data_IF_467870083795
#
_entry.id   IF_467870083795
#
_cell.length_a   1.000
_cell.length_b   1.000
_cell.length_c   1.000
_cell.angle_alpha   90.00
_cell.angle_beta   90.00
_cell.angle_gamma   90.00
#
_symmetry.space_group_name_H-M   'P 1'
#
loop_
_entity.id
_entity.type
_entity.pdbx_description
1 polymer ?
#
# COMPACT_ATOMS: atom_id res chain seq x y z
N UNK A 1 7.65 1.13 21.33
CA UNK A 1 5.93 1.49 21.37
C UNK A 1 5.47 2.44 22.00
N UNK A 2 5.29 3.63 22.19
CA UNK A 2 4.83 4.83 22.82
C UNK A 2 3.09 4.42 23.05
N UNK A 3 2.97 4.01 23.83
CA UNK A 3 1.60 4.14 24.60
C UNK A 3 1.24 5.21 24.70
N UNK A 4 -0.17 5.27 23.68
CA UNK A 4 -0.74 6.97 23.54
C UNK A 4 -1.41 6.58 24.94
N UNK A 5 -0.96 7.79 25.53
CA UNK A 5 -1.44 8.49 26.67
C UNK A 5 -2.42 9.66 26.58
N UNK A 6 -4.22 9.39 27.00
CA UNK A 6 -4.80 9.97 26.33
C UNK A 6 -4.98 10.90 27.89
N UNK A 7 -4.62 12.29 27.80
CA UNK A 7 -4.30 12.88 28.98
C UNK A 7 -5.81 13.09 29.63
N UNK A 8 -5.54 12.86 31.14
CA UNK A 8 -6.51 12.53 31.85
C UNK A 8 -7.19 14.15 31.99
N UNK A 9 -8.42 14.09 32.02
CA UNK A 9 -9.47 15.05 32.10
C UNK A 9 -9.57 16.39 31.15
N UNK A 10 -8.84 15.79 29.26
CA UNK A 10 -9.35 16.07 28.21
C UNK A 10 -10.95 16.06 27.41
N UNK A 11 -11.18 17.04 26.86
CA UNK A 11 -12.88 16.41 26.31
C UNK A 11 -12.12 15.14 25.09
N UNK A 12 -13.29 14.61 24.71
CA UNK A 12 -13.37 13.58 23.67
C UNK A 12 -13.07 14.47 22.52
N UNK A 13 -11.86 13.97 21.98
CA UNK A 13 -11.75 14.81 20.36
C UNK A 13 -12.61 14.96 19.44
N UNK A 14 -12.95 15.88 18.70
CA UNK A 14 -14.11 16.04 17.72
C UNK A 14 -13.55 14.95 16.64
N UNK A 15 -14.94 14.63 15.98
CA UNK A 15 -14.95 13.88 15.21
C UNK A 15 -15.41 14.80 13.84
N UNK A 16 -14.45 14.87 12.63
CA UNK A 16 -15.03 15.87 11.37
C UNK A 16 -16.58 15.26 10.54
N UNK A 17 -17.34 16.13 10.39
CA UNK A 17 -18.41 15.56 9.47
C UNK A 17 -18.00 15.55 7.93
N UNK A 18 -18.02 14.22 7.52
CA UNK A 18 -17.27 14.34 6.24
C UNK A 18 -19.13 14.18 5.13
N UNK A 19 -18.94 14.99 4.05
CA UNK A 19 -19.95 14.82 3.30
C UNK A 19 -19.78 14.60 2.58
N UNK A 20 -19.28 13.70 1.91
CA UNK A 20 -18.61 12.48 0.84
C UNK A 20 -17.79 11.57 1.27
N UNK A 21 -18.57 10.06 1.29
CA UNK A 21 -17.92 8.79 1.72
C UNK A 21 -16.72 9.10 0.68
N UNK A 22 -15.55 8.36 1.27
CA UNK A 22 -14.25 8.14 0.28
C UNK A 22 -14.47 6.30 0.30
N UNK A 23 -14.61 6.25 -1.28
CA UNK A 23 -14.44 4.87 -1.50
C UNK A 23 -13.52 4.63 -2.67
N UNK A 24 -12.42 3.62 -2.37
CA UNK A 24 -11.61 3.41 -3.17
C UNK A 24 -11.60 2.63 -4.09
N UNK A 25 -12.51 1.80 -3.92
CA UNK A 25 -13.15 0.62 -5.36
C UNK A 25 -12.13 -0.64 -5.13
N UNK A 26 -12.04 -1.43 -6.24
CA UNK A 26 -11.17 -2.67 -6.70
C UNK A 26 -9.77 -1.84 -6.86
N UNK A 27 -8.43 -2.62 -6.23
CA UNK A 27 -7.72 -2.45 -7.21
C UNK A 27 -7.39 -3.39 -7.99
N UNK A 28 -6.53 -2.89 -9.23
CA UNK A 28 -6.29 -3.37 -10.52
C UNK A 28 -4.70 -3.38 -10.79
N UNK A 29 -3.85 -2.76 -10.15
CA UNK A 29 -2.72 -2.69 -10.36
C UNK A 29 -2.08 -2.21 -9.04
N UNK A 30 -0.78 -2.30 -8.86
CA UNK A 30 0.03 -2.11 -8.05
C UNK A 30 1.55 -1.40 -8.86
N UNK A 31 1.66 -0.18 -7.67
CA UNK A 31 2.94 0.43 -8.25
C UNK A 31 4.09 0.48 -7.42
N UNK A 32 5.58 0.14 -7.39
CA UNK A 32 6.25 -0.62 -6.69
C UNK A 32 7.39 0.21 -6.97
N UNK A 33 7.91 1.20 -5.59
CA UNK A 33 8.79 2.33 -5.48
C UNK A 33 9.47 1.98 -3.68
N UNK A 34 11.23 2.34 -4.20
CA UNK A 34 11.37 2.30 -2.79
C UNK A 34 10.59 3.93 -2.25
N UNK A 35 10.84 3.66 -0.66
CA UNK A 35 10.33 4.62 -0.15
C UNK A 35 11.34 6.22 0.14
N UNK A 36 13.02 5.77 0.21
CA UNK A 36 13.84 6.47 -0.06
C UNK A 36 14.66 6.26 -1.45
N UNK A 37 14.86 7.60 -1.78
CA UNK A 37 15.87 7.79 -2.87
C UNK A 37 17.42 7.55 -2.95
N UNK A 38 17.53 8.40 -1.82
CA UNK A 38 18.80 8.25 -1.55
C UNK A 38 19.12 8.30 0.50
N UNK A 39 19.66 7.77 1.00
CA UNK A 39 19.93 8.03 2.38
C UNK A 39 18.79 8.29 3.03
N UNK A 40 18.15 9.94 3.04
CA UNK A 40 17.21 9.76 4.27
C UNK A 40 16.21 10.54 3.21
N UNK A 41 16.34 11.09 2.14
CA UNK A 41 15.46 11.56 1.04
C UNK A 41 14.51 10.86 0.51
N UNK A 42 13.46 10.60 1.14
CA UNK A 42 11.94 10.34 0.82
C UNK A 42 11.76 10.29 -0.78
N UNK A 43 11.26 9.29 -1.46
CA UNK A 43 10.54 9.34 -2.12
C UNK A 43 9.05 10.37 -2.39
N UNK A 44 8.55 11.35 -3.25
CA UNK A 44 7.38 12.03 -2.80
C UNK A 44 7.18 12.96 -4.37
N UNK A 45 6.20 13.20 -4.31
CA UNK A 45 6.22 14.74 -5.41
C UNK A 45 4.79 15.11 -4.86
N UNK A 46 4.27 15.93 -5.39
CA UNK A 46 3.56 16.63 -4.83
C UNK A 46 2.24 16.19 -5.54
N UNK A 47 1.07 15.79 -5.07
CA UNK A 47 -0.18 15.72 -5.55
C UNK A 47 -0.31 15.57 -6.79
N UNK A 48 -0.45 17.40 -6.78
CA UNK A 48 -0.73 17.95 -8.52
C UNK A 48 0.15 17.64 -9.65
N UNK A 49 1.42 17.28 -9.08
CA UNK A 49 2.49 16.34 -10.06
C UNK A 49 2.00 14.77 -10.05
N UNK A 50 1.49 14.52 -9.33
CA UNK A 50 0.91 12.67 -9.17
C UNK A 50 -0.24 12.67 -9.74
N UNK A 51 -0.83 14.32 -10.34
CA UNK A 51 -1.97 13.72 -11.34
C UNK A 51 -1.68 13.93 -12.41
N UNK A 52 -0.10 14.03 -12.87
CA UNK A 52 0.37 14.31 -14.39
C UNK A 52 1.16 13.54 -14.84
N UNK A 53 0.75 12.85 -15.97
CA UNK A 53 1.79 11.81 -17.16
C UNK A 53 3.16 11.97 -16.80
N UNK A 54 3.79 13.28 -16.92
CA UNK A 54 5.01 13.80 -16.65
C UNK A 54 5.61 13.78 -15.96
N UNK A 55 5.24 13.49 -14.83
CA UNK A 55 5.76 12.99 -13.51
C UNK A 55 5.82 12.08 -13.39
N UNK A 56 5.41 10.56 -14.09
CA UNK A 56 5.67 9.69 -13.56
C UNK A 56 6.52 8.49 -14.68
N UNK A 57 6.03 9.26 -15.91
CA UNK A 57 7.06 8.71 -16.75
C UNK A 57 8.55 8.43 -16.66
N UNK A 58 9.21 9.57 -16.19
CA UNK A 58 10.66 9.54 -15.32
C UNK A 58 11.44 8.51 -14.61
N UNK A 59 9.92 8.08 -13.41
CA UNK A 59 10.44 7.39 -12.61
C UNK A 59 10.20 5.67 -13.25
N UNK A 60 9.87 5.46 -13.70
CA UNK A 60 9.83 3.93 -14.91
C UNK A 60 10.76 3.97 -15.64
N UNK A 61 11.38 4.86 -16.18
CA UNK A 61 12.82 4.70 -17.03
C UNK A 61 13.96 5.06 -15.95
N UNK A 62 13.66 5.37 -14.70
CA UNK A 62 15.07 5.71 -13.94
C UNK A 62 15.98 4.51 -13.61
N UNK A 63 17.32 4.66 -13.32
CA UNK A 63 18.08 3.63 -12.76
C UNK A 63 18.45 3.78 -11.86
N UNK A 64 17.99 4.66 -10.81
CA UNK A 64 18.35 4.82 -9.49
C UNK A 64 17.29 4.68 -8.03
N UNK A 65 17.73 5.36 -7.40
CA UNK A 65 16.25 5.04 -6.11
C UNK A 65 15.25 5.65 -6.29
N UNK A 66 15.08 6.73 -7.25
CA UNK A 66 13.35 6.97 -7.84
C UNK A 66 12.54 5.81 -8.78
N UNK A 67 13.60 4.88 -9.02
CA UNK A 67 12.46 3.78 -10.16
C UNK A 67 11.57 3.12 -9.38
N UNK A 68 10.25 3.29 -10.24
CA UNK A 68 8.99 2.95 -9.93
C UNK A 68 8.69 1.79 -11.17
N UNK A 69 8.31 0.97 -10.50
CA UNK A 69 7.71 -0.17 -11.76
C UNK A 69 6.15 -0.92 -11.01
N UNK A 70 5.28 -0.69 -12.29
CA UNK A 70 4.50 -1.19 -12.46
C UNK A 70 3.64 -2.82 -12.52
N UNK A 71 2.76 -3.15 -11.47
CA UNK A 71 2.40 -4.81 -11.99
C UNK A 71 1.44 -5.07 -13.04
N UNK A 72 1.73 -5.83 -13.84
CA UNK A 72 0.42 -6.43 -14.74
C UNK A 72 -0.98 -6.20 -13.58
N UNK A 73 -2.18 -6.52 -14.18
CA UNK A 73 -3.54 -6.51 -13.40
C UNK A 73 -3.11 -7.51 -12.37
N UNK A 74 -4.05 -7.09 -11.17
CA UNK A 74 -3.62 -7.85 -10.22
C UNK A 74 -5.40 -8.37 -9.83
N UNK A 75 -5.14 -9.74 -9.12
CA UNK A 75 -6.95 -9.70 -9.31
C UNK A 75 -6.64 -10.81 -7.84
N UNK A 76 -8.22 -10.47 -6.96
CA UNK A 76 -8.74 -11.38 -6.04
C UNK A 76 -7.93 -10.52 -5.14
N UNK A 77 -8.05 -9.40 -5.17
CA UNK A 77 -7.63 -8.40 -3.80
C UNK A 77 -8.11 -8.90 -2.32
N UNK A 78 -7.19 -8.57 -1.22
CA UNK A 78 -7.55 -9.48 0.00
C UNK A 78 -7.28 -8.86 0.84
N UNK A 79 -7.46 -8.28 2.21
CA UNK A 79 -6.98 -7.62 3.60
C UNK A 79 -7.07 -8.30 4.81
N UNK A 80 -6.31 -8.53 5.16
CA UNK A 80 -6.33 -9.23 6.34
C UNK A 80 -5.93 -9.00 7.51
N UNK A 81 -6.24 -8.99 9.01
CA UNK A 81 -5.30 -8.15 10.00
C UNK A 81 -5.94 -6.75 10.28
N UNK A 82 -4.77 -6.04 11.05
CA UNK A 82 -4.87 -4.63 11.47
C UNK A 82 -5.98 -4.88 12.93
N UNK A 83 -6.08 -5.93 13.13
CA UNK A 83 -7.01 -6.26 14.56
C UNK A 83 -6.33 -5.44 15.89
N UNK A 84 -6.64 -5.05 16.79
CA UNK A 84 -6.35 -4.86 18.30
C UNK A 84 -5.93 -5.72 18.99
N UNK A 85 -4.20 -5.57 19.43
CA UNK A 85 -3.19 -6.16 20.05
C UNK A 85 -3.94 -6.18 21.85
N UNK A 86 -4.52 -7.12 22.18
CA UNK A 86 -4.80 -6.56 24.00
C UNK A 86 -4.50 -7.45 24.94
N UNK A 87 -4.27 -6.69 25.90
CA UNK A 87 -3.73 -7.43 27.32
C UNK A 87 -4.84 -6.74 28.05
N UNK A 88 -5.01 -8.02 28.92
CA UNK A 88 -5.26 -8.35 30.58
C UNK A 88 -7.18 -8.52 30.08
N UNK A 89 -7.65 -8.61 31.37
CA UNK A 89 -9.31 -9.43 31.53
C UNK A 89 -9.16 -10.30 32.61
N UNK A 90 -10.72 -10.14 33.33
CA UNK A 90 -10.46 -11.06 34.67
C UNK A 90 -9.30 -10.93 35.10
N UNK A 91 -8.86 -12.07 36.13
CA UNK A 91 -7.77 -11.68 36.71
C UNK A 91 -6.68 -11.00 36.81
N UNK A 92 -6.28 -10.53 34.75
CA UNK A 92 -4.64 -10.35 34.56
C UNK A 92 -5.04 -9.07 34.50
N UNK A 93 -5.76 -8.28 34.97
CA UNK A 93 -5.21 -6.65 35.42
C UNK A 93 -6.07 -6.38 36.51
N UNK A 94 -6.08 -5.38 36.74
CA UNK A 94 -6.75 -4.73 38.20
C UNK A 94 -7.89 -4.09 37.72
N UNK A 95 -8.99 -4.30 38.46
CA UNK A 95 -10.18 -4.34 37.74
C UNK A 95 -11.16 -4.95 36.54
N UNK A 96 -10.30 -6.07 35.91
CA UNK A 96 -10.99 -6.89 35.01
C UNK A 96 -10.66 -6.30 33.75
N UNK A 97 -9.67 -4.99 33.58
CA UNK A 97 -9.91 -4.12 32.43
C UNK A 97 -9.38 -4.46 31.06
N UNK A 98 -9.87 -4.87 29.79
CA UNK A 98 -9.29 -5.00 28.66
C UNK A 98 -8.23 -4.18 28.27
N UNK A 99 -7.09 -3.54 28.12
CA UNK A 99 -6.31 -2.43 27.47
C UNK A 99 -6.21 -2.90 25.58
N UNK A 100 -6.25 -2.29 25.00
CA UNK A 100 -5.48 -2.41 23.46
C UNK A 100 -4.03 -1.48 23.79
N UNK A 101 -3.04 -2.64 23.28
CA UNK A 101 -1.79 -1.81 23.64
C UNK A 101 -0.95 -2.12 22.30
N UNK A 102 -1.87 -2.58 20.88
CA UNK A 102 -1.28 -2.14 19.74
C UNK A 102 -2.13 -2.75 18.61
N UNK A 103 -1.43 -2.61 17.13
CA UNK A 103 -2.64 -2.65 16.12
C UNK A 103 -1.34 -3.86 15.38
N UNK A 104 -2.48 -5.36 14.86
CA UNK A 104 -1.50 -6.16 14.18
C UNK A 104 -1.25 -5.52 12.93
N UNK A 105 0.15 -5.78 12.18
CA UNK A 105 -0.06 -5.34 10.14
C UNK A 105 -1.75 -6.00 9.55
N UNK A 106 -1.50 -4.83 8.44
CA UNK A 106 -2.52 -5.60 7.35
C UNK A 106 -1.82 -6.40 6.72
N UNK A 107 -1.89 -7.93 6.08
CA UNK A 107 -1.27 -8.25 5.10
C UNK A 107 -2.65 -7.94 4.32
N UNK A 108 -1.97 -7.98 3.03
CA UNK A 108 -2.67 -7.76 1.71
C UNK A 108 -2.24 -8.76 0.70
N UNK A 109 -2.86 -9.48 -0.38
CA UNK A 109 -2.97 -10.92 -0.77
C UNK A 109 -3.59 -10.60 -2.09
N UNK A 110 -2.98 -10.79 -3.64
CA UNK A 110 -3.51 -10.74 -4.61
C UNK A 110 -3.07 -12.29 -5.73
N UNK A 111 -4.17 -11.87 -6.85
CA UNK A 111 -3.63 -13.37 -7.86
C UNK A 111 -2.96 -12.52 -9.05
N UNK A 112 -2.01 -13.67 -9.07
CA UNK A 112 -0.84 -12.61 -10.50
C UNK A 112 -1.63 -13.41 -11.99
N UNK A 113 -2.96 -13.83 -12.48
CA UNK A 113 -3.18 -14.73 -13.26
C UNK A 113 -2.50 -14.30 -14.95
N UNK A 114 -2.34 -15.19 -15.12
CA UNK A 114 -1.57 -15.35 -17.32
C UNK A 114 -0.89 -14.85 -17.04
N UNK A 115 0.32 -14.26 -16.36
CA UNK A 115 1.67 -13.56 -16.52
C UNK A 115 2.65 -14.29 -16.79
N UNK A 116 3.11 -13.65 -17.70
CA UNK A 116 4.40 -14.49 -18.44
C UNK A 116 5.89 -14.72 -17.28
N UNK A 117 6.74 -15.55 -17.96
CA UNK A 117 7.69 -16.39 -16.66
C UNK A 117 8.62 -14.82 -16.70
N UNK A 118 8.89 -14.30 -17.03
CA UNK A 118 9.91 -13.23 -17.50
C UNK A 118 9.58 -12.14 -16.27
N UNK A 119 7.70 -11.82 -16.20
CA UNK A 119 7.40 -11.07 -15.16
C UNK A 119 7.50 -11.28 -14.10
N UNK A 120 7.26 -12.47 -13.26
CA UNK A 120 6.96 -13.53 -12.31
C UNK A 120 8.60 -13.14 -12.36
N UNK A 121 9.37 -13.80 -12.79
CA UNK A 121 10.85 -13.59 -12.18
C UNK A 121 11.44 -11.83 -11.72
N UNK A 122 10.77 -11.24 -12.76
CA UNK A 122 11.53 -9.66 -12.14
C UNK A 122 10.38 -9.27 -11.29
N UNK A 123 9.48 -9.73 -10.88
CA UNK A 123 8.72 -9.29 -9.66
C UNK A 123 9.36 -10.15 -8.36
N UNK A 124 9.61 -11.27 -8.03
CA UNK A 124 10.90 -12.04 -7.22
C UNK A 124 12.11 -11.19 -7.29
N UNK A 125 12.70 -10.71 -7.96
CA UNK A 125 13.60 -9.86 -7.69
C UNK A 125 13.79 -8.70 -6.54
N UNK A 126 12.46 -8.01 -6.72
CA UNK A 126 12.06 -7.15 -5.56
C UNK A 126 11.65 -7.60 -4.23
N UNK A 127 11.90 -8.88 -3.97
CA UNK A 127 11.45 -9.06 -2.59
C UNK A 127 13.29 -9.15 -2.02
N UNK A 128 13.96 -8.90 -2.53
CA UNK A 128 15.43 -8.66 -1.98
C UNK A 128 15.54 -7.14 -2.13
N UNK A 129 14.61 -6.33 -2.21
CA UNK A 129 14.87 -4.90 -2.37
C UNK A 129 14.49 -4.50 -0.72
N UNK A 130 15.31 -3.58 0.24
CA UNK A 130 14.71 -2.87 1.80
C UNK A 130 13.79 -2.01 1.20
N UNK A 131 13.16 -0.93 2.53
CA UNK A 131 12.42 0.05 2.24
C UNK A 131 11.76 0.05 0.82
N UNK A 132 10.90 -1.30 0.44
CA UNK A 132 9.69 -0.62 -0.84
C UNK A 132 8.47 -0.10 -0.49
N UNK A 133 7.81 0.53 -0.86
CA UNK A 133 6.81 0.94 -0.70
C UNK A 133 5.59 1.13 -1.75
N UNK A 134 4.58 1.06 -1.81
CA UNK A 134 3.46 0.96 -2.72
C UNK A 134 2.08 1.88 -3.41
N UNK A 135 1.96 2.27 -4.54
CA UNK A 135 1.00 2.64 -4.55
C UNK A 135 -0.33 1.99 -5.31
N UNK A 136 -1.49 2.16 -4.79
CA UNK A 136 -2.51 1.56 -5.54
C UNK A 136 -2.88 2.28 -6.17
N UNK A 137 -3.47 1.68 -7.81
CA UNK A 137 -4.29 1.91 -8.62
C UNK A 137 -5.79 0.92 -8.52
N UNK A 138 -6.87 1.53 -8.81
CA UNK A 138 -8.11 1.53 -8.68
C UNK A 138 -9.01 0.81 -10.60
N UNK A 139 -9.98 0.70 -9.99
CA UNK A 139 -10.64 0.43 -11.53
C UNK A 139 -11.09 2.02 -12.07
N UNK A 140 -10.97 2.63 -11.43
CA UNK A 140 -11.53 4.28 -11.88
C UNK A 140 -10.29 4.65 -12.57
N UNK A 141 -9.22 4.00 -12.62
CA UNK A 141 -7.90 5.53 -12.34
C UNK A 141 -6.85 5.76 -11.39
N UNK A 142 -7.88 6.04 -10.26
CA UNK A 142 -7.21 7.08 -9.24
C UNK A 142 -6.01 6.06 -8.37
N UNK A 143 -5.60 6.89 -8.13
CA UNK A 143 -3.94 6.29 -7.30
C UNK A 143 -4.01 6.72 -6.02
N UNK A 144 -4.00 5.69 -4.78
CA UNK A 144 -3.84 6.28 -3.95
C UNK A 144 -2.09 5.59 -3.33
N UNK A 145 -1.74 6.62 -2.42
CA UNK A 145 -0.69 6.79 -1.68
C UNK A 145 -0.71 7.34 -0.55
N UNK A 146 0.73 7.59 0.26
CA UNK A 146 0.72 8.24 1.21
C UNK A 146 0.80 9.93 1.51
N UNK A 147 0.25 10.60 2.33
CA UNK A 147 0.72 11.73 2.45
C UNK A 147 1.81 11.65 2.88
N UNK A 148 2.81 12.19 2.50
CA UNK A 148 4.61 12.34 3.46
C UNK A 148 4.72 13.60 4.40
N UNK A 149 3.99 14.48 3.87
CA UNK A 149 3.80 15.98 4.59
C UNK A 149 2.96 16.58 3.66
N UNK A 150 2.52 18.12 4.32
CA UNK A 150 1.35 18.40 3.85
C UNK A 150 1.54 19.06 2.21
N UNK A 151 0.40 18.57 1.08
CA UNK A 151 0.52 18.49 0.25
C UNK A 151 1.62 17.78 -0.93
N UNK A 152 2.46 16.38 0.11
CA UNK A 152 3.73 15.69 -0.26
C UNK A 152 2.79 14.39 -1.07
N UNK A 153 3.14 14.01 -1.68
CA UNK A 153 2.14 12.35 -2.30
C UNK A 153 3.53 11.10 -2.23
N UNK A 154 3.49 10.42 -1.77
CA UNK A 154 4.23 8.90 -1.67
C UNK A 154 3.97 8.00 -1.81
N UNK A 155 5.03 6.70 -1.58
CA UNK A 155 4.24 5.30 -1.38
C UNK A 155 4.46 4.98 -0.34
N UNK A 156 3.22 4.47 0.36
CA UNK A 156 2.78 3.78 1.53
C UNK A 156 3.75 2.07 1.67
N UNK A 157 4.38 2.35 3.07
CA UNK A 157 5.32 1.66 3.21
C UNK A 157 4.95 0.18 3.47
N UNK A 158 5.97 -0.89 3.09
CA UNK A 158 5.34 -2.17 3.09
C UNK A 158 6.29 -3.12 3.35
N UNK A 159 5.75 -4.29 4.34
CA UNK A 159 6.56 -5.20 4.95
C UNK A 159 6.84 -6.79 4.09
N UNK A 160 7.75 -7.42 4.25
CA UNK A 160 7.32 -8.98 3.86
C UNK A 160 6.95 -8.86 2.48
N UNK A 161 8.30 -8.34 1.45
CA UNK A 161 6.88 -8.63 0.19
C UNK A 161 7.46 -10.34 -0.19
N UNK A 162 6.51 -10.66 -0.67
CA UNK A 162 6.51 -12.30 -1.23
C UNK A 162 5.96 -12.16 -3.01
N UNK A 163 6.20 -12.45 -3.96
CA UNK A 163 5.86 -13.38 -5.07
C UNK A 163 6.25 -14.96 -5.01
N UNK A 164 5.52 -15.90 -4.88
CA UNK A 164 5.12 -17.01 -5.06
C UNK A 164 5.70 -17.81 -6.20
N UNK A 165 5.81 -18.59 -6.19
CA UNK A 165 5.29 -19.47 -7.16
C UNK A 165 4.34 -19.78 -8.22
N UNK A 166 4.92 -20.46 -9.47
CA UNK A 166 3.20 -20.70 -10.62
C UNK A 166 2.45 -21.63 -9.91
N UNK A 167 1.17 -21.45 -9.10
CA UNK A 167 0.57 -22.12 -8.74
C UNK A 167 -0.39 -22.98 -9.95
N UNK A 168 -0.09 -24.24 -10.28
CA UNK A 168 -1.30 -24.81 -11.24
C UNK A 168 -2.27 -25.11 -11.30
N UNK A 169 -3.54 -24.39 -11.30
CA UNK A 169 -4.76 -24.40 -11.36
C UNK A 169 -5.91 -25.32 -12.29
N UNK A 170 -6.51 -26.81 -12.37
CA UNK A 170 -7.00 -27.01 -13.34
C UNK A 170 -7.70 -26.21 -14.59
N UNK A 171 -8.59 -27.19 -14.68
CA UNK A 171 -9.52 -26.45 -16.10
C UNK A 171 -10.58 -25.54 -15.89
N UNK A 172 -10.52 -25.48 -14.71
CA UNK A 172 -11.62 -24.41 -14.53
C UNK A 172 -11.11 -22.69 -13.79
N UNK A 173 -9.92 -22.90 -13.95
CA UNK A 173 -9.47 -21.79 -12.95
C UNK A 173 -7.22 -21.75 -14.06
N UNK A 174 -7.59 -20.26 -14.06
CA UNK A 174 -6.40 -20.05 -14.99
C UNK A 174 -5.18 -20.58 -13.84
N UNK A 175 -3.87 -20.49 -14.07
CA UNK A 175 -2.57 -20.53 -12.93
C UNK A 175 -2.16 -19.37 -12.92
N UNK A 176 -1.74 -19.50 -11.61
CA UNK A 176 -2.08 -18.03 -10.39
C UNK A 176 -0.18 -17.97 -10.23
N UNK A 177 0.23 -16.65 -9.81
CA UNK A 177 1.08 -16.36 -8.71
C UNK A 177 0.63 -15.60 -7.97
N UNK A 178 0.90 -15.72 -6.48
CA UNK A 178 0.45 -15.50 -5.62
C UNK A 178 1.17 -14.30 -5.15
N UNK A 179 1.30 -13.12 -5.31
CA UNK A 179 1.57 -11.65 -4.67
C UNK A 179 1.25 -11.40 -3.06
N UNK A 180 2.23 -10.94 -2.64
CA UNK A 180 1.31 -10.80 -0.95
C UNK A 180 2.63 -9.48 -0.25
N UNK A 181 2.05 -8.90 0.73
CA UNK A 181 2.76 -8.03 1.70
C UNK A 181 1.94 -7.93 2.71
N UNK A 182 2.42 -6.97 3.76
CA UNK A 182 1.99 -6.23 4.72
C UNK A 182 2.37 -5.20 4.86
N UNK A 183 1.05 -4.53 5.29
CA UNK A 183 0.85 -2.80 5.55
C UNK A 183 0.99 -2.32 7.06
N UNK A 184 2.38 -2.26 7.42
CA UNK A 184 2.57 -1.44 8.72
C UNK A 184 0.88 -1.20 9.64
N UNK A 185 1.02 -0.96 11.22
CA UNK A 185 0.19 -0.63 12.08
C UNK A 185 -0.15 0.95 11.60
N UNK A 186 -1.12 1.42 11.47
CA UNK A 186 -1.90 2.64 11.53
C UNK A 186 -1.44 2.98 9.70
N UNK A 187 -1.21 2.34 8.93
CA UNK A 187 -0.92 2.85 7.39
C UNK A 187 -2.10 3.50 6.98
N UNK A 188 -3.33 3.54 7.34
CA UNK A 188 -4.61 4.19 6.56
C UNK A 188 -4.69 5.79 6.80
N UNK A 189 -4.22 6.05 8.32
CA UNK A 189 -4.18 7.44 8.91
C UNK A 189 -3.83 8.75 7.87
N UNK A 190 -2.82 8.53 7.04
CA UNK A 190 -2.26 9.43 6.16
C UNK A 190 -2.16 9.09 4.93
N UNK A 191 -3.54 8.13 4.11
CA UNK A 191 -3.81 7.74 3.00
C UNK A 191 -4.32 9.38 2.38
N UNK A 192 -3.66 9.60 0.62
CA UNK A 192 -3.98 10.42 0.09
C UNK A 192 -4.52 9.69 -1.43
N UNK A 193 -5.98 10.26 -1.69
CA UNK A 193 -6.07 9.61 -3.19
C UNK A 193 -6.21 10.58 -4.17
N UNK A 194 -5.34 10.37 -5.30
CA UNK A 194 -5.31 11.25 -6.45
C UNK A 194 -5.69 10.48 -7.70
N UNK A 195 -6.58 11.44 -8.59
CA UNK A 195 -7.06 11.25 -9.26
C UNK A 195 -6.30 12.02 -10.82
N UNK A 196 -5.75 11.39 -11.91
CA UNK A 196 -5.52 11.40 -12.76
C UNK A 196 -5.62 12.98 -13.65
N UNK A 197 -5.46 13.60 -14.22
CA UNK A 197 -6.21 14.87 -14.84
C UNK A 197 -5.74 14.12 -16.71
N UNK A 198 -4.63 13.71 -16.51
CA UNK A 198 -4.27 14.06 -18.15
C UNK A 198 -3.51 12.79 -18.95
N UNK A 199 -3.84 11.30 -17.54
CA UNK A 199 -3.84 9.95 -18.18
C UNK A 199 -4.63 8.94 -17.54
N UNK A 200 -4.62 7.65 -17.80
CA UNK A 200 -5.44 6.78 -17.59
C UNK A 200 -3.90 5.97 -16.84
N UNK A 201 -4.20 6.06 -15.42
CA UNK A 201 -2.95 4.63 -14.69
C UNK A 201 -2.91 3.18 -15.21
N UNK A 202 -3.75 3.13 -15.74
CA UNK A 202 -4.17 1.49 -16.22
C UNK A 202 -3.51 0.95 -17.85
N UNK A 203 -3.46 1.98 -18.48
CA UNK A 203 -3.09 1.93 -19.83
C UNK A 203 -2.01 2.53 -20.36
N UNK A 204 -1.78 4.15 -19.40
CA UNK A 204 -0.39 4.58 -19.78
C UNK A 204 0.33 4.69 -18.94
N UNK A 205 0.27 3.89 -18.21
CA UNK A 205 1.78 3.28 -17.45
C UNK A 205 2.23 1.87 -17.45
N UNK A 206 3.74 2.13 -18.19
CA UNK A 206 4.23 0.79 -18.50
C UNK A 206 5.92 1.23 -18.26
N UNK A 207 5.87 -0.05 -17.76
CA UNK A 207 7.69 -0.22 -17.43
C UNK A 207 8.89 -0.07 -18.76
N UNK A 208 9.57 0.55 -18.59
CA UNK A 208 10.65 0.65 -19.31
C UNK A 208 11.17 -0.44 -19.49
#
# INVERSE_FOLDING_TARGET
>A
MSACQCPAGASIPSVPNATCPQDFGQIQKIIFQRIFSSGTTKNSMTKANAATHAAWTPLFSATDGTKAVITPYVEAPTADGGDAITYGGGNDTLGGTTKVIGVNPTNMTFALRQIVQSIAKALKALMCELNMGVYFVNGDGQIMGKEISEGNFGPIPIQTLFVGDLKLNGLETPDENALSFSLPANWSDDIAIVTPSDFNPLTDLANA
#
